data_IF_239866436664
#
_entry.id   IF_239866436664
#
_cell.length_a   1.000
_cell.length_b   1.000
_cell.length_c   1.000
_cell.angle_alpha   90.00
_cell.angle_beta   90.00
_cell.angle_gamma   90.00
#
_symmetry.space_group_name_H-M   'P 1'
#
loop_
_entity.id
_entity.type
_entity.pdbx_description
1 polymer ?
#
# COMPACT_ATOMS: atom_id res chain seq x y z
N UNK A 1 -23.79 4.11 8.62
CA UNK A 1 -22.44 4.05 7.91
C UNK A 1 -21.11 4.95 8.88
N UNK A 2 -21.10 5.70 8.99
CA UNK A 2 -20.04 6.29 9.54
C UNK A 2 -19.05 5.62 10.72
N UNK A 3 -19.41 5.21 11.27
CA UNK A 3 -18.97 4.05 12.28
C UNK A 3 -18.17 2.64 11.53
N UNK A 4 -18.73 2.02 10.49
CA UNK A 4 -18.38 1.20 10.09
C UNK A 4 -16.45 2.13 9.11
N UNK A 5 -16.43 2.68 8.50
CA UNK A 5 -15.46 3.41 7.55
C UNK A 5 -13.87 3.40 9.04
N UNK A 6 -14.21 4.09 9.69
CA UNK A 6 -13.46 4.62 10.91
C UNK A 6 -12.33 3.15 11.60
N UNK A 7 -13.56 2.11 11.51
CA UNK A 7 -13.06 1.19 12.20
C UNK A 7 -12.10 0.15 10.76
N UNK A 8 -13.03 0.29 10.05
CA UNK A 8 -12.02 -0.60 8.68
C UNK A 8 -10.55 0.16 8.61
N UNK A 9 -10.55 1.59 8.56
CA UNK A 9 -9.38 2.21 8.67
C UNK A 9 -8.59 1.59 9.30
N UNK A 10 -9.17 1.63 10.57
CA UNK A 10 -7.89 0.89 11.87
C UNK A 10 -7.68 -0.31 11.74
N UNK A 11 -8.41 -0.94 11.36
CA UNK A 11 -8.12 -2.46 10.83
C UNK A 11 -7.07 -2.32 9.86
N UNK A 12 -7.16 -1.54 8.66
CA UNK A 12 -5.98 -1.71 7.63
C UNK A 12 -4.59 -1.18 8.37
N UNK A 13 -4.72 -0.36 9.40
CA UNK A 13 -3.29 0.08 10.14
C UNK A 13 -2.65 -0.99 10.93
N UNK A 14 -3.75 -1.74 11.73
CA UNK A 14 -3.10 -3.19 12.37
C UNK A 14 -2.89 -4.05 11.47
N UNK A 15 -3.03 -4.33 10.17
CA UNK A 15 -2.90 -5.32 9.50
C UNK A 15 -1.36 -4.62 8.47
N UNK A 16 -1.27 -3.75 8.29
CA UNK A 16 0.42 -2.84 8.35
C UNK A 16 1.56 -3.17 9.12
N UNK A 17 0.65 -3.49 10.34
CA UNK A 17 1.43 -3.72 11.37
C UNK A 17 1.88 -5.21 11.46
N UNK A 18 1.32 -5.99 11.66
CA UNK A 18 1.27 -6.91 11.32
C UNK A 18 2.84 -7.51 10.10
N UNK A 19 1.67 -7.06 8.71
CA UNK A 19 2.91 -7.44 7.50
C UNK A 19 3.87 -7.04 7.70
N UNK A 20 4.35 -5.58 8.28
CA UNK A 20 5.77 -4.65 8.08
C UNK A 20 6.59 -4.76 9.67
N UNK A 21 5.90 -5.54 10.27
CA UNK A 21 6.60 -5.57 11.57
C UNK A 21 6.43 -6.56 12.18
N UNK A 22 5.69 -7.77 12.02
CA UNK A 22 5.62 -9.03 12.27
C UNK A 22 4.55 -9.23 13.43
N UNK A 23 4.07 -8.07 14.16
CA UNK A 23 3.46 -7.88 15.22
C UNK A 23 1.90 -8.92 15.06
N UNK A 24 1.60 -9.59 16.42
CA UNK A 24 0.74 -10.27 16.13
C UNK A 24 -0.76 -9.50 17.05
N UNK A 25 -1.63 -9.91 16.37
CA UNK A 25 -2.92 -8.65 16.67
C UNK A 25 -2.96 -8.75 18.24
N UNK A 26 -2.99 -9.63 18.98
CA UNK A 26 -3.13 -9.47 20.53
C UNK A 26 -1.91 -8.42 20.99
N UNK A 27 -0.58 -8.73 20.54
CA UNK A 27 0.44 -7.54 21.12
C UNK A 27 -0.17 -6.27 20.68
N UNK A 28 -0.62 -5.97 19.46
CA UNK A 28 -0.73 -4.72 19.21
C UNK A 28 -1.58 -3.97 20.22
N UNK A 29 -3.07 -5.18 20.36
CA UNK A 29 -4.19 -4.59 21.50
C UNK A 29 -3.70 -4.39 22.93
N UNK A 30 -2.87 -5.07 23.11
CA UNK A 30 -2.42 -4.66 24.40
C UNK A 30 -1.43 -4.05 24.63
N UNK A 31 -0.53 -3.54 23.99
CA UNK A 31 0.54 -2.56 24.01
C UNK A 31 0.26 -1.14 22.97
N UNK A 32 -0.13 -0.70 23.03
CA UNK A 32 -0.68 0.46 21.37
C UNK A 32 0.39 1.29 21.62
N UNK A 33 0.66 1.88 22.35
CA UNK A 33 1.67 2.74 22.96
C UNK A 33 3.31 2.61 22.25
N UNK A 34 3.44 0.99 22.72
CA UNK A 34 4.91 0.73 22.75
C UNK A 34 4.88 0.20 20.57
N UNK A 35 3.53 0.18 20.22
CA UNK A 35 3.74 -0.19 19.01
C UNK A 35 4.24 1.00 18.28
N UNK A 36 3.35 2.25 18.63
CA UNK A 36 3.56 3.53 18.11
C UNK A 36 4.66 3.88 18.24
N UNK A 37 5.41 3.92 19.58
CA UNK A 37 6.81 4.44 19.38
C UNK A 37 8.03 4.20 18.44
N UNK A 38 8.07 2.77 17.93
CA UNK A 38 8.60 1.66 17.41
C UNK A 38 8.09 2.24 16.04
N UNK A 39 6.67 2.25 15.83
CA UNK A 39 6.57 2.32 14.58
C UNK A 39 6.00 3.77 13.45
N UNK A 40 7.12 5.09 13.43
CA UNK A 40 6.77 6.22 13.66
C UNK A 40 6.46 6.56 11.99
N UNK A 41 6.64 5.79 11.03
CA UNK A 41 6.67 5.85 9.58
C UNK A 41 6.05 4.74 8.81
N UNK A 42 4.73 4.14 9.64
CA UNK A 42 3.65 4.08 8.94
C UNK A 42 2.86 4.46 7.58
N UNK A 43 3.16 4.14 6.32
CA UNK A 43 2.32 4.12 5.15
C UNK A 43 0.87 5.10 5.91
N UNK A 44 0.24 4.68 7.04
CA UNK A 44 -0.92 4.83 7.62
C UNK A 44 -1.25 6.32 7.82
N UNK A 45 -0.14 6.67 8.20
CA UNK A 45 0.36 8.20 8.82
C UNK A 45 0.21 8.99 7.60
N UNK A 46 0.17 8.82 6.51
CA UNK A 46 0.84 9.68 5.08
C UNK A 46 -0.68 9.28 4.17
N UNK A 47 -1.42 8.24 4.67
CA UNK A 47 -2.84 8.19 4.02
C UNK A 47 -4.01 8.45 4.60
N UNK A 48 -3.94 8.50 6.18
CA UNK A 48 -5.17 8.40 6.47
C UNK A 48 -5.11 9.55 7.93
N UNK A 49 -6.30 10.90 8.01
CA UNK A 49 -6.05 11.24 9.13
C UNK A 49 -7.64 11.34 9.49
N UNK A 50 -7.59 10.36 11.17
CA UNK A 50 -8.99 10.47 11.57
C UNK A 50 -9.37 11.28 12.48
N UNK A 51 -8.70 12.60 12.91
CA UNK A 51 -9.29 13.39 13.71
C UNK A 51 -10.23 14.21 13.31
N UNK A 52 -11.46 14.51 14.26
CA UNK A 52 -12.43 15.19 13.53
C UNK A 52 -11.96 16.75 14.18
N UNK A 53 -11.46 17.04 14.59
CA UNK A 53 -10.55 18.56 14.37
C UNK A 53 -9.56 19.28 13.97
N UNK A 54 -9.85 19.56 12.77
CA UNK A 54 -9.28 20.35 11.33
C UNK A 54 -8.02 21.69 11.97
N UNK A 55 -7.88 21.50 12.91
CA UNK A 55 -7.37 23.01 13.71
C UNK A 55 -5.89 22.98 13.11
N UNK A 56 -5.29 21.89 12.34
CA UNK A 56 -4.49 21.84 11.76
C UNK A 56 -4.54 20.61 10.57
N UNK A 57 -4.40 21.57 9.54
CA UNK A 57 -4.27 20.32 7.91
C UNK A 57 -3.05 19.46 8.00
N UNK A 58 -3.94 18.13 8.14
CA UNK A 58 -2.85 17.17 8.47
C UNK A 58 -2.45 16.58 6.98
N UNK A 59 -0.72 16.47 6.95
CA UNK A 59 -0.01 15.81 5.96
C UNK A 59 -0.92 14.73 5.20
N UNK A 60 -1.45 13.99 6.15
CA UNK A 60 -2.15 13.04 5.29
C UNK A 60 -3.41 13.15 4.02
N UNK A 61 -3.14 12.35 3.08
CA UNK A 61 -3.98 12.00 2.10
C UNK A 61 -5.48 12.29 1.64
N UNK A 62 -5.82 11.63 2.60
CA UNK A 62 -7.45 11.26 2.95
C UNK A 62 -8.19 11.86 4.43
N UNK A 63 -8.66 12.72 4.68
CA UNK A 63 -9.53 13.04 6.33
C UNK A 63 -10.67 12.26 6.39
N UNK A 64 -10.78 12.13 7.04
CA UNK A 64 -11.96 11.11 7.84
C UNK A 64 -13.50 12.30 7.17
N UNK A 65 -13.38 13.69 6.90
CA UNK A 65 -14.70 13.76 5.58
C UNK A 65 -14.62 13.49 4.36
N UNK A 66 -13.29 13.50 4.03
CA UNK A 66 -13.25 12.85 2.37
C UNK A 66 -13.46 11.40 2.39
N UNK A 67 -13.29 10.59 3.03
CA UNK A 67 -13.95 9.33 3.34
C UNK A 67 -14.99 9.17 3.38
N UNK A 68 -15.32 9.74 4.12
CA UNK A 68 -17.67 9.95 4.41
C UNK A 68 -18.14 10.12 3.25
N UNK A 69 -17.52 10.84 2.55
CA UNK A 69 -17.93 11.42 1.28
C UNK A 69 -17.95 11.10 0.11
N UNK A 70 -16.73 9.84 0.14
CA UNK A 70 -16.79 9.00 -1.30
C UNK A 70 -17.35 7.92 -1.22
N UNK A 71 -18.03 7.05 -2.13
CA UNK A 71 -18.82 5.89 -2.66
C UNK A 71 -17.95 4.85 -2.28
N UNK A 72 -18.62 3.57 -2.47
CA UNK A 72 -18.25 2.01 -2.00
C UNK A 72 -16.51 2.18 -3.17
N UNK A 73 -17.14 2.10 -4.40
CA UNK A 73 -15.81 2.16 -5.14
C UNK A 73 -15.09 3.02 -5.07
N UNK A 74 -15.30 4.37 -4.68
CA UNK A 74 -13.76 5.44 -4.59
C UNK A 74 -13.11 4.98 -2.99
N UNK A 75 -13.84 4.24 -2.26
CA UNK A 75 -12.92 3.86 -1.06
C UNK A 75 -12.38 2.77 -1.25
N UNK A 76 -13.08 2.13 -2.43
CA UNK A 76 -12.10 0.38 -2.64
C UNK A 76 -10.68 1.09 -3.71
N UNK A 77 -11.03 1.94 -4.20
CA UNK A 77 -9.55 2.37 -5.20
C UNK A 77 -8.89 2.82 -3.96
N UNK A 78 -8.97 3.99 -2.75
CA UNK A 78 -8.31 4.64 -1.99
C UNK A 78 -7.58 3.27 -1.35
N UNK A 79 -8.40 1.94 -0.69
CA UNK A 79 -7.76 1.06 -0.06
C UNK A 79 -6.38 0.44 -0.89
N UNK A 80 -7.12 0.13 -1.99
CA UNK A 80 -5.57 -0.60 -2.88
C UNK A 80 -5.16 0.28 -3.01
N UNK A 81 -5.05 1.65 -3.11
CA UNK A 81 -3.67 2.65 -3.30
C UNK A 81 -2.72 2.53 -2.02
N UNK A 82 -3.56 2.60 -0.81
CA UNK A 82 -3.12 2.15 0.40
C UNK A 82 -1.92 1.42 0.80
N UNK A 83 -2.91 -0.09 0.09
CA UNK A 83 -1.90 -1.46 0.31
C UNK A 83 -1.03 -1.41 -0.68
N UNK A 84 -0.82 -0.88 -1.70
CA UNK A 84 0.02 -0.82 -2.96
C UNK A 84 1.46 -0.41 -2.25
N UNK A 85 1.29 0.93 -1.09
CA UNK A 85 2.10 1.46 -0.80
C UNK A 85 2.98 0.96 0.46
N UNK A 86 1.94 0.54 0.92
CA UNK A 86 2.68 -0.37 2.36
C UNK A 86 3.73 -1.76 1.66
N UNK A 87 3.25 -2.26 0.85
CA UNK A 87 3.73 -3.15 -0.07
C UNK A 87 4.77 -2.63 -0.24
N UNK A 88 4.97 -1.91 -1.36
CA UNK A 88 6.27 -1.01 -1.56
C UNK A 88 7.31 -0.78 -0.51
N UNK A 89 6.83 0.09 0.59
CA UNK A 89 7.96 0.24 1.62
C UNK A 89 7.97 -1.60 2.34
N UNK A 90 7.55 -2.54 2.39
CA UNK A 90 7.81 -4.02 2.62
C UNK A 90 9.35 -4.39 1.89
N UNK A 91 8.92 -4.02 0.68
CA UNK A 91 10.04 -4.66 -0.45
C UNK A 91 11.24 -3.57 -0.79
N UNK A 92 10.73 -2.60 -0.58
CA UNK A 92 11.78 -1.45 -0.56
C UNK A 92 12.69 -1.84 0.56
N UNK A 93 12.29 -1.88 2.19
CA UNK A 93 13.19 -2.27 2.98
C UNK A 93 13.98 -3.35 2.73
N UNK A 94 13.55 -4.35 1.55
CA UNK A 94 14.24 -6.01 1.72
C UNK A 94 15.29 -5.39 0.24
N UNK A 95 15.06 -3.97 -0.27
CA UNK A 95 16.18 -4.03 -1.59
C UNK A 95 15.74 -3.08 -2.68
N UNK A 96 14.56 -3.41 -3.08
CA UNK A 96 13.63 -3.05 -4.08
C UNK A 96 13.12 -2.35 -4.20
N UNK A 97 13.70 -1.08 -5.22
CA UNK A 97 13.13 0.09 -5.99
C UNK A 97 12.08 0.01 -7.26
N UNK A 98 11.48 -0.23 -7.33
CA UNK A 98 10.57 -0.80 -8.52
C UNK A 98 10.18 0.55 -9.55
N UNK A 99 10.83 2.10 -9.12
CA UNK A 99 10.61 2.83 -9.53
C UNK A 99 11.11 3.46 -10.95
N UNK A 100 12.92 3.46 -10.71
CA UNK A 100 13.59 4.18 -11.50
C UNK A 100 14.17 3.50 -12.79
N UNK A 101 13.35 2.80 -13.54
CA UNK A 101 13.50 2.19 -14.42
C UNK A 101 12.46 1.43 -15.45
N UNK A 102 12.91 2.50 -16.50
CA UNK A 102 12.26 1.87 -18.25
C UNK A 102 13.29 0.89 -18.32
N UNK A 103 13.38 -0.42 -17.93
CA UNK A 103 13.84 -1.22 -18.05
C UNK A 103 12.55 -2.50 -19.11
N UNK A 104 13.63 -2.82 -20.16
CA UNK A 104 12.52 -3.37 -21.39
C UNK A 104 12.20 -4.84 -20.69
N UNK A 105 12.82 -5.33 -20.17
CA UNK A 105 12.42 -6.45 -19.27
C UNK A 105 11.18 -6.61 -18.64
N UNK A 106 10.83 -5.26 -17.43
CA UNK A 106 9.69 -4.91 -16.82
C UNK A 106 9.10 -4.61 -17.87
N UNK A 107 8.47 -3.57 -18.63
CA UNK A 107 8.08 -3.74 -19.94
C UNK A 107 7.60 -4.49 -20.42
N UNK A 108 8.51 -5.29 -21.09
CA UNK A 108 7.77 -6.59 -21.56
C UNK A 108 7.30 -7.92 -20.46
N UNK A 109 7.68 -7.71 -19.66
CA UNK A 109 7.12 -8.44 -18.48
C UNK A 109 5.01 -8.09 -17.94
N UNK A 110 5.50 -6.71 -17.79
CA UNK A 110 4.00 -5.50 -17.57
C UNK A 110 3.14 -5.98 -19.09
N UNK A 111 3.60 -6.28 -20.08
CA UNK A 111 3.54 -6.15 -21.21
C UNK A 111 2.72 -4.50 -21.87
N UNK A 112 3.79 -3.85 -21.39
CA UNK A 112 3.78 -2.55 -21.85
C UNK A 112 5.09 -2.42 -23.05
N UNK A 113 4.75 -1.29 -24.21
CA UNK A 113 5.86 -1.13 -24.84
C UNK A 113 6.93 -0.16 -24.39
N UNK A 114 8.35 -0.30 -25.18
CA UNK A 114 9.37 -0.03 -23.93
C UNK A 114 9.59 1.61 -24.48
N UNK A 115 8.49 2.72 -24.64
CA UNK A 115 8.54 3.94 -25.03
C UNK A 115 6.88 4.23 -23.57
N UNK A 116 6.74 2.99 -22.73
CA UNK A 116 5.80 3.35 -21.55
C UNK A 116 6.46 4.04 -21.29
N UNK A 117 5.79 5.65 -20.48
CA UNK A 117 5.87 6.27 -19.51
C UNK A 117 5.84 5.71 -17.88
N UNK A 118 6.23 5.92 -17.12
CA UNK A 118 6.28 5.83 -15.47
C UNK A 118 4.98 6.16 -15.05
N UNK A 119 3.55 6.33 -15.58
CA UNK A 119 2.23 6.75 -15.33
C UNK A 119 1.77 5.15 -15.63
N UNK A 120 1.94 4.58 -17.18
CA UNK A 120 1.70 3.26 -17.58
C UNK A 120 2.08 2.24 -16.75
N UNK A 121 3.71 2.34 -16.84
CA UNK A 121 4.06 1.06 -15.91
C UNK A 121 3.60 0.89 -14.88
N UNK A 122 3.21 2.03 -13.74
CA UNK A 122 2.60 2.42 -12.47
C UNK A 122 1.25 1.67 -12.36
N UNK A 123 -0.09 1.99 -13.50
CA UNK A 123 -0.96 1.90 -13.44
C UNK A 123 -1.12 0.04 -14.07
N UNK A 124 -0.01 -0.53 -15.24
CA UNK A 124 -0.17 -1.70 -15.14
C UNK A 124 0.24 -2.48 -14.31
N UNK A 125 0.99 -2.09 -13.60
CA UNK A 125 1.77 -2.21 -12.33
C UNK A 125 0.94 -3.23 -11.50
N UNK A 126 0.25 -1.90 -10.86
CA UNK A 126 -1.44 -1.83 -10.19
C UNK A 126 -2.08 -2.98 -11.06
N UNK A 127 -2.52 -2.90 -11.90
CA UNK A 127 -3.71 -4.29 -12.24
C UNK A 127 -2.97 -5.34 -12.10
N UNK A 128 -1.87 -6.01 -12.31
CA UNK A 128 -1.25 -6.86 -11.53
C UNK A 128 -1.36 -7.54 -10.19
N UNK A 129 -0.85 -6.43 -9.57
CA UNK A 129 -0.99 -6.60 -8.07
C UNK A 129 -2.61 -7.16 -7.87
N UNK A 130 -3.21 -6.06 -8.41
CA UNK A 130 -4.89 -6.48 -8.71
C UNK A 130 -5.38 -7.99 -8.74
N UNK A 131 -4.60 -8.12 -9.63
CA UNK A 131 -4.72 -9.66 -10.49
C UNK A 131 -4.07 -10.80 -9.86
N UNK A 132 -3.16 -10.95 -8.88
CA UNK A 132 -2.42 -11.74 -8.21
C UNK A 132 -2.43 -11.59 -6.79
N UNK A 133 -2.81 -10.63 -6.13
CA UNK A 133 -3.07 -10.64 -4.65
C UNK A 133 -3.20 -11.60 -4.11
N UNK A 134 -2.74 -12.06 -2.62
CA UNK A 134 -3.23 -13.72 -2.54
C UNK A 134 -4.62 -13.54 -1.35
N UNK A 135 -4.78 -12.31 -0.66
CA UNK A 135 -5.89 -12.12 -0.47
C UNK A 135 -6.87 -12.04 -1.09
N UNK A 136 -6.95 -11.57 -2.71
CA UNK A 136 -8.20 -11.91 -3.56
C UNK A 136 -8.24 -13.43 -4.18
N UNK A 137 -7.46 -14.25 -3.85
CA UNK A 137 -7.21 -15.55 -4.39
C UNK A 137 -6.45 -15.39 -5.71
N UNK A 138 -5.77 -14.17 -5.67
CA UNK A 138 -4.63 -14.55 -6.73
C UNK A 138 -3.68 -15.43 -6.77
N UNK A 139 -2.51 -15.42 -7.78
CA UNK A 139 -1.47 -16.28 -7.87
C UNK A 139 -0.79 -15.78 -6.78
N UNK A 140 0.15 -16.65 -5.96
CA UNK A 140 0.86 -15.64 -4.94
C UNK A 140 2.39 -16.33 -5.48
N UNK A 141 3.06 -16.83 -6.52
CA UNK A 141 4.06 -16.92 -7.00
C UNK A 141 3.81 -16.08 -8.45
N UNK A 142 3.16 -15.45 -8.97
CA UNK A 142 3.31 -14.67 -10.11
C UNK A 142 3.23 -13.32 -9.50
N UNK A 143 2.97 -13.18 -8.54
CA UNK A 143 2.65 -11.95 -7.40
C UNK A 143 4.06 -11.70 -6.52
N UNK A 144 4.35 -12.74 -6.06
CA UNK A 144 6.53 -12.84 -5.60
C UNK A 144 6.75 -12.76 -7.06
N UNK A 145 7.16 -13.11 -8.45
CA UNK A 145 8.01 -12.83 -9.47
C UNK A 145 7.53 -11.49 -9.99
N UNK A 146 6.41 -10.96 -10.09
CA UNK A 146 6.39 -9.17 -10.06
C UNK A 146 6.98 -8.74 -9.48
N UNK A 147 7.26 -9.06 -8.03
CA UNK A 147 7.97 -8.34 -7.18
C UNK A 147 9.32 -8.14 -7.61
N UNK A 148 10.20 -9.63 -7.78
CA UNK A 148 11.08 -10.25 -8.05
C UNK A 148 11.79 -9.35 -9.16
N UNK A 149 11.06 -9.72 -10.57
CA UNK A 149 11.35 -8.46 -12.02
C UNK A 149 11.58 -7.10 -11.38
N UNK A 150 10.67 -6.40 -9.99
CA UNK A 150 11.24 -5.32 -10.04
C UNK A 150 12.43 -5.11 -8.95
N UNK A 151 12.76 -5.76 -8.55
CA UNK A 151 14.03 -6.22 -7.52
C UNK A 151 15.81 -5.77 -8.52
N UNK A 152 15.64 -6.98 -10.08
CA UNK A 152 16.47 -7.31 -10.81
C UNK A 152 17.06 -6.13 -11.78
N UNK A 153 16.28 -5.02 -11.29
CA UNK A 153 16.43 -4.16 -12.15
C UNK A 153 17.59 -3.00 -11.51
N UNK A 154 17.52 -2.80 -10.61
CA UNK A 154 18.62 -2.60 -9.68
C UNK A 154 20.45 -2.42 -9.80
N UNK A 155 20.41 -3.70 -10.40
CA UNK A 155 21.58 -4.72 -10.11
C UNK A 155 22.31 -4.84 -11.41
N UNK A 156 22.05 -3.63 -12.39
CA UNK A 156 22.92 -3.77 -14.12
C UNK A 156 23.03 -2.66 -13.74
#
# INVERSE_FOLDING_TARGET
MKNNIKRTIRELKVMELVNRYGYSYDFIKKNPLAVQSKCNSLVWNTFFDLKENNLQKSKARYSICDLERMDKDAIKDVIEEYWFHVYYEIYKGKGISVYEAQDPKLLAYLGLPYNADSICVKKRFRELIKKYHPDAGGDTEKFLELMDMAENIKNI
#
